data_IF_761350242352
#
_entry.id   IF_761350242352
#
_cell.length_a   1.000
_cell.length_b   1.000
_cell.length_c   1.000
_cell.angle_alpha   90.00
_cell.angle_beta   90.00
_cell.angle_gamma   90.00
#
_symmetry.space_group_name_H-M   'P 1'
#
loop_
_entity.id
_entity.type
_entity.pdbx_description
1 polymer ?
#
# COMPACT_ATOMS: atom_id res chain seq x y z
N UNK A 1 4.42 13.47 -12.18
CA UNK A 1 5.47 12.78 -11.76
C UNK A 1 5.57 11.38 -13.51
N UNK A 2 6.46 11.42 -13.74
CA UNK A 2 6.34 9.98 -14.56
C UNK A 2 6.79 8.36 -13.95
N UNK A 3 6.51 7.31 -14.62
CA UNK A 3 6.77 6.04 -14.01
C UNK A 3 7.76 5.54 -15.08
N UNK A 4 8.80 5.01 -14.41
CA UNK A 4 9.60 3.77 -15.36
C UNK A 4 9.59 2.64 -14.78
N UNK A 5 10.25 1.45 -15.54
CA UNK A 5 10.32 0.09 -15.24
C UNK A 5 12.17 0.05 -14.94
N UNK A 6 12.06 -0.63 -13.78
CA UNK A 6 13.53 -1.39 -13.31
C UNK A 6 14.00 -2.57 -13.86
N UNK A 7 14.87 -2.75 -13.98
CA UNK A 7 15.41 -4.23 -14.82
C UNK A 7 14.89 -5.35 -13.99
N UNK A 8 14.76 -5.43 -13.17
CA UNK A 8 13.45 -6.11 -12.62
C UNK A 8 12.22 -6.63 -12.78
N UNK A 9 11.63 -5.55 -13.74
CA UNK A 9 10.19 -5.98 -13.84
C UNK A 9 9.45 -4.91 -13.36
N UNK A 10 9.75 -4.26 -12.29
CA UNK A 10 8.85 -3.09 -11.60
C UNK A 10 8.96 -2.03 -11.34
N UNK A 11 7.61 -1.66 -11.75
CA UNK A 11 7.44 0.19 -12.03
C UNK A 11 7.35 0.26 -10.55
N UNK A 12 7.90 1.95 -10.75
CA UNK A 12 8.25 2.64 -10.13
C UNK A 12 8.26 3.86 -10.33
N UNK A 13 8.18 5.25 -9.50
CA UNK A 13 8.18 6.29 -9.74
C UNK A 13 9.31 6.96 -10.08
N UNK A 14 9.54 7.46 -11.47
CA UNK A 14 10.87 8.26 -12.07
C UNK A 14 11.52 9.36 -11.05
N UNK A 15 12.50 9.16 -10.66
CA UNK A 15 13.10 10.28 -9.90
C UNK A 15 13.26 9.89 -8.30
N UNK A 16 12.36 9.27 -7.83
CA UNK A 16 12.20 9.09 -6.40
C UNK A 16 13.75 8.45 -5.82
N UNK A 17 13.99 9.08 -4.76
CA UNK A 17 15.03 9.43 -4.44
C UNK A 17 15.26 7.72 -3.60
N UNK A 18 14.66 6.98 -2.80
CA UNK A 18 14.86 5.79 -2.12
C UNK A 18 14.91 5.01 -4.06
N UNK A 19 14.47 4.88 -4.74
CA UNK A 19 14.51 4.05 -6.13
C UNK A 19 15.98 4.59 -6.54
N UNK A 20 16.51 5.76 -6.34
CA UNK A 20 17.85 6.21 -6.53
C UNK A 20 18.88 5.67 -5.58
N UNK A 21 18.76 5.04 -4.27
CA UNK A 21 19.43 4.20 -3.54
C UNK A 21 19.26 3.05 -3.76
N UNK A 22 18.10 2.81 -4.31
CA UNK A 22 18.18 1.27 -4.68
C UNK A 22 19.01 0.74 -5.86
N UNK A 23 19.20 1.78 -6.70
CA UNK A 23 20.05 1.54 -7.87
C UNK A 23 21.47 1.70 -7.65
N UNK A 24 22.24 2.45 -6.36
CA UNK A 24 23.54 2.56 -5.83
C UNK A 24 23.82 1.22 -5.00
N UNK A 25 22.79 0.78 -4.09
CA UNK A 25 22.94 -0.24 -3.36
C UNK A 25 22.52 -1.61 -3.34
N UNK A 26 22.33 -1.88 -4.76
CA UNK A 26 21.68 -2.74 -5.13
C UNK A 26 20.13 -3.27 -4.34
N UNK A 27 19.10 -3.60 -4.82
CA UNK A 27 17.88 -4.11 -4.47
C UNK A 27 17.96 -5.46 -3.52
N UNK A 28 17.37 -5.51 -2.34
CA UNK A 28 16.59 -4.58 -1.42
C UNK A 28 16.88 -4.18 -0.17
N UNK A 29 16.42 -3.74 0.35
CA UNK A 29 16.58 -2.75 2.09
C UNK A 29 15.82 -3.73 2.88
N UNK A 30 16.34 -2.78 4.31
CA UNK A 30 15.42 -3.46 5.61
C UNK A 30 14.25 -3.54 5.16
N UNK A 31 12.98 -3.39 5.35
CA UNK A 31 12.09 -3.61 5.04
C UNK A 31 11.92 -4.55 4.01
N UNK A 32 12.26 -5.30 3.17
CA UNK A 32 12.89 -6.58 2.86
C UNK A 32 13.21 -7.70 3.46
N UNK A 33 13.93 -7.07 4.61
CA UNK A 33 14.31 -8.03 5.44
C UNK A 33 13.24 -8.76 6.37
N UNK A 34 12.87 -7.65 6.93
CA UNK A 34 10.72 -8.33 7.15
C UNK A 34 10.34 -8.79 6.77
N UNK A 35 10.07 -8.23 5.41
CA UNK A 35 8.60 -8.93 4.02
C UNK A 35 9.07 -10.20 4.20
N UNK A 36 10.74 -10.80 3.77
CA UNK A 36 10.96 -11.69 3.74
C UNK A 36 11.25 -12.70 5.00
N UNK A 37 11.65 -12.73 5.90
CA UNK A 37 11.29 -13.31 7.13
C UNK A 37 9.52 -13.20 7.69
N UNK A 38 8.43 -12.67 7.47
CA UNK A 38 6.87 -13.00 7.55
C UNK A 38 7.05 -13.96 6.27
N UNK A 39 7.48 -13.72 4.68
CA UNK A 39 6.99 -15.10 3.84
C UNK A 39 7.48 -16.13 4.07
N UNK A 40 8.78 -16.21 4.83
CA UNK A 40 9.49 -17.01 5.03
C UNK A 40 8.54 -18.29 6.54
N UNK A 41 7.76 -17.47 7.28
CA UNK A 41 7.55 -17.99 8.24
C UNK A 41 6.06 -18.40 7.49
N UNK A 42 5.65 -17.81 6.57
CA UNK A 42 3.68 -17.94 5.94
C UNK A 42 4.29 -19.12 5.71
N UNK A 43 5.26 -19.65 4.70
CA UNK A 43 5.54 -20.64 4.20
C UNK A 43 5.37 -21.91 4.88
N UNK A 44 6.84 -22.05 6.22
CA UNK A 44 6.83 -22.58 7.21
C UNK A 44 5.76 -23.26 7.56
N UNK A 45 4.63 -22.22 8.06
CA UNK A 45 3.43 -22.65 8.46
C UNK A 45 2.42 -22.94 7.75
N UNK A 46 2.19 -23.16 6.65
CA UNK A 46 1.24 -23.12 5.67
C UNK A 46 -0.12 -22.24 6.28
N UNK A 47 0.52 -20.69 6.40
CA UNK A 47 0.15 -19.40 6.38
C UNK A 47 -0.88 -19.12 5.37
N UNK A 48 -2.37 -18.66 5.45
CA UNK A 48 -2.88 -18.63 4.18
C UNK A 48 -3.77 -17.27 4.86
N UNK A 49 -4.14 -16.32 4.27
CA UNK A 49 -5.06 -15.00 4.46
C UNK A 49 -6.07 -15.55 3.81
N UNK A 50 -7.57 -15.05 4.42
CA UNK A 50 -8.91 -14.94 3.53
C UNK A 50 -9.08 -13.85 2.50
N UNK A 51 -8.82 -12.07 3.48
CA UNK A 51 -8.24 -10.68 3.21
C UNK A 51 -7.44 -10.19 3.55
N UNK A 52 -6.70 -10.10 2.82
CA UNK A 52 -5.23 -8.93 3.30
C UNK A 52 -5.69 -7.43 2.94
N UNK A 53 -5.87 -6.75 4.11
CA UNK A 53 -5.61 -5.07 3.90
C UNK A 53 -4.47 -4.37 3.70
N UNK A 54 -3.96 -4.04 2.66
CA UNK A 54 -2.20 -3.35 2.33
C UNK A 54 -3.06 -1.72 1.89
N UNK A 55 -3.01 -1.43 3.47
CA UNK A 55 -2.83 0.24 3.84
C UNK A 55 -2.02 0.93 3.66
N UNK A 56 -1.61 2.08 2.66
CA UNK A 56 -0.06 2.63 2.55
C UNK A 56 0.25 1.50 1.21
N UNK A 57 -0.29 1.43 0.00
CA UNK A 57 0.09 -0.23 -1.33
C UNK A 57 1.58 0.96 -1.55
N UNK A 58 1.78 1.79 -1.72
CA UNK A 58 3.20 2.15 -2.72
C UNK A 58 2.90 1.80 -3.97
N UNK A 59 3.93 0.93 -4.66
CA UNK A 59 4.04 0.96 -6.09
C UNK A 59 3.49 -1.39 -6.02
N UNK A 60 3.27 -1.50 -4.76
CA UNK A 60 2.59 -2.65 -4.83
C UNK A 60 3.51 -3.87 -4.36
N UNK A 61 4.96 -3.61 -4.08
CA UNK A 61 5.87 -4.55 -3.52
C UNK A 61 5.24 -5.70 -2.74
N UNK A 62 5.02 -4.77 -1.41
CA UNK A 62 4.34 -5.62 -0.27
C UNK A 62 3.22 -6.38 -0.61
N UNK A 63 2.32 -6.35 -1.11
CA UNK A 63 1.40 -6.88 -2.21
C UNK A 63 1.64 -7.90 -2.79
N UNK A 64 2.78 -7.63 -3.89
CA UNK A 64 3.14 -8.67 -4.65
C UNK A 64 4.14 -9.97 -3.88
N UNK A 65 4.73 -9.75 -2.76
CA UNK A 65 5.32 -10.50 -2.01
C UNK A 65 4.52 -11.45 -1.38
N UNK A 66 3.27 -11.06 -1.04
CA UNK A 66 2.24 -11.88 0.29
C UNK A 66 1.33 -12.73 -1.09
N UNK A 67 1.28 -12.11 -2.63
CA UNK A 67 -0.08 -12.58 -3.37
C UNK A 67 -0.51 -14.12 -3.33
N UNK A 68 0.50 -14.67 -3.04
CA UNK A 68 0.72 -16.48 -2.89
C UNK A 68 0.28 -17.12 -1.86
N UNK A 69 0.14 -16.24 -0.61
CA UNK A 69 -1.11 -16.27 0.51
C UNK A 69 -1.76 -15.93 1.46
N UNK A 70 -2.71 -14.97 0.04
CA UNK A 70 -4.14 -14.39 0.46
C UNK A 70 -5.09 -15.39 -1.06
N UNK A 71 -6.09 -15.28 -0.36
CA UNK A 71 -7.70 -15.42 -1.24
C UNK A 71 -7.53 -13.91 -1.84
N UNK A 72 -7.44 -12.88 -0.83
CA UNK A 72 -7.99 -11.42 -1.70
C UNK A 72 -6.88 -10.60 -1.15
N UNK A 73 -6.26 -9.38 -1.98
CA UNK A 73 -6.37 -8.53 -1.04
C UNK A 73 -6.34 -7.40 -1.86
N UNK A 74 -6.30 -6.16 -0.78
CA UNK A 74 -7.05 -5.06 -1.11
C UNK A 74 -6.03 -4.02 -1.07
N UNK A 75 -5.51 -3.33 -1.92
CA UNK A 75 -4.30 -2.52 -1.78
C UNK A 75 -5.18 -0.77 -1.88
N UNK A 76 -4.77 0.06 -1.56
CA UNK A 76 -5.12 1.38 -0.83
C UNK A 76 -4.03 2.38 -0.70
N UNK A 77 -3.67 3.26 -1.71
CA UNK A 77 -2.77 4.10 -2.39
C UNK A 77 -3.35 5.51 -2.40
N UNK A 78 -3.25 6.30 -2.17
CA UNK A 78 -3.60 7.57 -2.94
C UNK A 78 -3.07 8.38 -3.48
N UNK A 79 -2.08 8.37 -3.63
CA UNK A 79 -0.89 8.74 -4.83
C UNK A 79 -1.08 8.34 -6.15
N UNK A 80 -1.53 9.55 -6.76
CA UNK A 80 -1.78 9.24 -8.37
C UNK A 80 -0.78 8.16 -9.00
N UNK A 81 0.68 8.75 -9.23
CA UNK A 81 1.72 8.44 -9.24
C UNK A 81 1.98 7.32 -8.62
N UNK A 82 1.80 6.69 -7.44
CA UNK A 82 1.90 5.46 -7.10
C UNK A 82 1.30 4.51 -7.57
N UNK A 83 -0.25 4.53 -7.53
CA UNK A 83 -1.14 4.06 -8.27
C UNK A 83 -1.44 3.62 -9.55
N UNK A 84 -0.40 4.60 -9.84
CA UNK A 84 -0.44 4.16 -11.24
C UNK A 84 0.85 3.21 -11.80
N UNK A 85 1.75 2.72 -11.08
CA UNK A 85 3.07 2.12 -10.78
C UNK A 85 2.14 0.57 -10.29
N UNK A 86 1.17 1.01 -9.12
CA UNK A 86 0.47 -0.42 -8.61
C UNK A 86 -0.65 -0.95 -9.76
N UNK A 87 -1.12 -0.31 -10.39
CA UNK A 87 -2.13 -1.11 -11.45
C UNK A 87 -0.83 -1.53 -12.50
N UNK A 88 0.30 -0.90 -12.85
CA UNK A 88 1.25 -1.75 -13.80
C UNK A 88 1.72 -3.05 -13.06
N UNK A 89 2.16 -3.15 -11.86
CA UNK A 89 2.77 -4.17 -10.95
C UNK A 89 1.59 -5.15 -10.74
N UNK A 90 0.39 -4.88 -10.35
CA UNK A 90 -0.76 -5.97 -9.55
C UNK A 90 -1.65 -5.89 -10.52
N UNK A 91 -2.13 -4.99 -11.45
CA UNK A 91 -3.26 -5.08 -12.30
C UNK A 91 -3.89 -6.31 -13.39
N UNK A 92 -2.84 -7.69 -13.05
CA UNK A 92 -2.88 -8.21 -13.83
C UNK A 92 -3.52 -9.82 -12.88
N UNK A 93 -3.50 -9.36 -11.37
CA UNK A 93 -3.92 -10.13 -10.95
C UNK A 93 -5.44 -10.48 -10.45
N UNK A 94 -6.00 -11.39 -9.95
CA UNK A 94 -7.61 -11.25 -10.38
C UNK A 94 -8.10 -11.28 -8.97
N UNK A 95 -7.45 -11.72 -8.22
CA UNK A 95 -7.47 -11.74 -6.49
C UNK A 95 -6.86 -10.39 -5.86
N UNK A 96 -6.18 -9.30 -6.76
CA UNK A 96 -5.83 -7.91 -6.43
C UNK A 96 -6.95 -7.21 -6.71
N UNK A 97 -6.96 -6.23 -5.82
CA UNK A 97 -8.45 -5.03 -5.68
C UNK A 97 -7.10 -3.73 -5.39
N UNK A 98 -7.55 -2.94 -6.50
CA UNK A 98 -6.68 -1.86 -6.48
C UNK A 98 -7.59 -0.34 -6.16
N UNK A 99 -7.17 0.22 -5.10
CA UNK A 99 -8.48 1.81 -4.60
C UNK A 99 -7.15 2.81 -4.80
N UNK A 100 -7.35 3.51 -5.49
CA UNK A 100 -6.64 5.14 -5.52
C UNK A 100 -7.88 5.61 -4.47
N UNK A 101 -7.32 5.39 -2.90
CA UNK A 101 -8.02 6.23 -1.45
C UNK A 101 -7.23 6.02 -0.90
N UNK A 102 -6.88 7.46 0.00
CA UNK A 102 -6.62 7.24 1.60
C UNK A 102 -7.53 6.95 2.46
N UNK A 103 -6.79 5.89 3.39
CA UNK A 103 -7.93 5.54 4.81
C UNK A 103 -7.59 5.98 5.68
N UNK A 104 -8.42 6.66 6.87
CA UNK A 104 -8.48 7.05 7.88
C UNK A 104 -9.52 7.30 8.72
N UNK A 105 -10.16 7.80 9.87
CA UNK A 105 -11.08 8.23 10.38
C UNK A 105 -12.08 9.03 10.15
N UNK A 106 -12.20 9.47 9.27
CA UNK A 106 -13.66 9.90 8.48
C UNK A 106 -13.78 9.74 7.21
N UNK A 107 -14.81 10.00 6.68
CA UNK A 107 -15.09 9.40 4.88
C UNK A 107 -15.15 11.11 4.33
N UNK A 108 -14.90 11.20 2.98
CA UNK A 108 -14.38 12.60 2.53
C UNK A 108 -13.62 12.41 1.62
N UNK A 109 -13.36 13.89 1.34
CA UNK A 109 -12.08 14.17 0.67
C UNK A 109 -11.13 14.97 1.26
N UNK A 110 -9.81 14.74 0.76
CA UNK A 110 -8.94 15.35 1.97
C UNK A 110 -7.86 16.23 0.35
N UNK A 111 -6.61 16.82 1.06
CA UNK A 111 -5.66 16.97 0.02
C UNK A 111 -4.24 16.09 0.20
N UNK A 112 -3.79 15.85 -0.50
CA UNK A 112 -2.24 15.39 -0.15
C UNK A 112 -1.54 16.61 -0.77
N UNK A 113 0.02 16.77 0.15
CA UNK A 113 0.88 17.16 -0.02
C UNK A 113 1.84 16.68 -1.08
N UNK A 114 2.11 18.01 -2.02
CA UNK A 114 2.74 17.87 -3.18
C UNK A 114 4.08 17.72 -3.27
N UNK A 115 4.77 16.81 -2.19
CA UNK A 115 6.29 17.38 -2.35
C UNK A 115 6.81 16.02 -3.52
N UNK A 116 7.89 17.02 -3.81
CA UNK A 116 8.58 16.35 -4.68
C UNK A 116 9.24 14.94 -4.70
N UNK A 117 9.66 14.90 -2.86
CA UNK A 117 10.27 13.38 -2.23
C UNK A 117 9.07 12.85 -2.11
N UNK A 118 8.46 11.61 -3.04
CA UNK A 118 7.01 10.90 -2.62
C UNK A 118 7.04 10.27 -1.25
N UNK A 119 8.11 9.99 -1.10
CA UNK A 119 8.59 8.99 0.51
C UNK A 119 7.53 10.24 1.47
N UNK A 120 7.34 11.47 1.24
CA UNK A 120 6.81 12.27 2.44
C UNK A 120 5.42 13.00 2.06
N UNK A 121 4.56 12.41 0.94
CA UNK A 121 3.18 12.75 0.88
C UNK A 121 2.33 12.22 1.74
N UNK A 122 2.31 13.72 2.45
CA UNK A 122 1.53 13.82 3.59
C UNK A 122 -0.53 14.28 3.43
N UNK A 123 -0.90 13.80 4.33
CA UNK A 123 -2.61 14.14 4.44
C UNK A 123 -2.64 15.43 4.73
N UNK A 124 -3.09 16.53 4.23
CA UNK A 124 -4.22 17.51 4.76
C UNK A 124 -5.09 17.04 5.15
N UNK A 125 -5.77 17.83 5.73
CA UNK A 125 -7.16 17.63 6.25
C UNK A 125 -7.39 19.13 5.66
N UNK A 126 -7.47 19.47 4.71
CA UNK A 126 -8.12 20.09 4.49
C UNK A 126 -8.79 19.57 2.44
N UNK A 127 -9.59 20.55 2.49
CA UNK A 127 -10.60 20.37 1.09
C UNK A 127 -9.72 19.96 -0.43
N UNK A 128 -9.82 18.91 -0.40
CA UNK A 128 -8.79 18.25 -1.79
C UNK A 128 -9.86 17.53 -2.80
N UNK A 129 -8.85 16.76 -3.85
CA UNK A 129 -9.20 15.63 -4.54
C UNK A 129 -9.06 14.26 -4.63
N UNK A 130 -8.42 14.17 -3.24
CA UNK A 130 -8.41 12.56 -2.99
C UNK A 130 -9.00 12.54 -2.12
N UNK A 131 -10.00 11.05 -1.96
CA UNK A 131 -10.96 10.36 -1.60
C UNK A 131 -10.17 10.05 -0.32
N UNK A 132 -10.60 9.86 0.83
CA UNK A 132 -10.45 9.36 2.15
C UNK A 132 -11.58 8.34 2.47
N UNK A 133 -11.72 7.41 3.39
CA UNK A 133 -12.53 7.12 3.64
C UNK A 133 -11.93 5.88 5.08
N UNK A 134 -13.18 5.62 5.90
CA UNK A 134 -12.98 4.46 7.07
C UNK A 134 -13.15 3.00 6.35
N UNK A 135 -12.16 1.98 7.55
CA UNK A 135 -12.41 0.82 6.43
C UNK A 135 -13.99 0.26 7.16
N UNK A 136 -14.32 0.57 8.44
CA UNK A 136 -15.74 0.50 8.77
C UNK A 136 -16.73 0.55 8.01
N UNK A 137 -16.12 2.08 7.00
CA UNK A 137 -17.64 1.83 5.87
C UNK A 137 -17.65 1.32 4.73
N UNK A 138 -17.18 0.38 4.82
CA UNK A 138 -16.78 -0.92 3.60
C UNK A 138 -16.55 -2.22 4.41
N UNK A 139 -17.72 -2.90 3.50
CA UNK A 139 -18.35 -4.35 3.84
C UNK A 139 -16.91 -5.08 4.12
N UNK A 140 -15.91 -5.23 5.03
CA UNK A 140 -14.95 -5.99 4.87
C UNK A 140 -14.49 -7.27 5.97
N UNK A 141 -15.74 -7.93 6.11
CA UNK A 141 -16.01 -8.75 7.19
C UNK A 141 -14.92 -9.81 7.43
N UNK A 142 -14.32 -9.99 6.31
CA UNK A 142 -13.42 -11.32 6.16
C UNK A 142 -11.72 -10.59 6.22
N UNK A 143 -11.54 -9.96 6.49
CA UNK A 143 -10.43 -8.99 6.67
C UNK A 143 -10.00 -10.08 7.65
N UNK A 144 -8.61 -10.62 7.59
CA UNK A 144 -7.98 -11.48 8.78
C UNK A 144 -6.62 -10.79 8.64
N UNK A 145 -6.12 -9.50 8.31
CA UNK A 145 -4.60 -9.32 7.93
C UNK A 145 -5.04 -7.77 7.26
N UNK A 146 -4.28 -7.01 8.24
CA UNK A 146 -3.57 -5.33 8.44
C UNK A 146 -2.48 -4.97 7.73
N UNK A 147 -1.94 -4.69 7.11
CA UNK A 147 -0.96 -4.23 6.68
C UNK A 147 -0.81 -2.60 7.03
N UNK A 148 -0.68 -1.54 7.66
CA UNK A 148 -0.46 -0.26 7.74
C UNK A 148 0.46 0.73 7.63
N UNK A 149 1.14 1.30 6.05
CA UNK A 149 2.10 2.29 6.00
C UNK A 149 1.98 3.51 5.43
N UNK A 150 1.16 4.24 6.42
CA UNK A 150 0.40 5.59 5.99
C UNK A 150 1.09 6.88 5.92
N UNK A 151 2.57 6.95 6.65
CA UNK A 151 3.73 8.05 6.63
C UNK A 151 3.42 9.15 7.91
N UNK A 152 2.16 8.80 9.03
CA UNK A 152 2.28 9.45 10.03
C UNK A 152 0.12 9.06 10.75
N UNK A 153 -0.28 8.46 9.82
CA UNK A 153 -2.08 8.30 9.95
C UNK A 153 -2.16 7.08 10.52
N UNK A 154 -1.10 6.28 11.17
CA UNK A 154 -1.42 5.28 11.40
C UNK A 154 -2.26 4.94 12.33
N UNK A 155 -2.19 5.99 13.31
CA UNK A 155 -3.36 6.16 14.27
C UNK A 155 -4.92 6.07 13.46
N UNK A 156 -4.83 7.02 13.26
CA UNK A 156 -6.48 7.38 12.29
C UNK A 156 -7.02 6.22 11.13
N UNK A 157 -6.06 5.59 10.60
CA UNK A 157 -6.72 4.42 10.11
C UNK A 157 -7.45 3.06 11.20
N UNK A 158 -6.33 2.95 12.13
CA UNK A 158 -7.16 2.34 13.34
C UNK A 158 -8.44 3.23 13.87
N UNK A 159 -8.51 4.28 14.36
CA UNK A 159 -9.71 4.86 14.39
C UNK A 159 -10.60 4.50 13.36
N UNK A 160 -10.28 4.32 12.26
CA UNK A 160 -11.41 4.27 10.89
C UNK A 160 -12.22 3.26 10.78
N UNK A 161 -11.25 2.05 11.63
CA UNK A 161 -11.00 0.30 12.07
C UNK A 161 -11.69 -0.54 13.28
N UNK A 162 -12.22 0.81 13.77
CA UNK A 162 -12.36 0.14 15.30
C UNK A 162 -13.82 -0.98 15.29
N UNK A 163 -15.11 -1.27 14.21
CA UNK A 163 -15.42 -2.50 14.23
C UNK A 163 -14.70 -3.41 13.30
N UNK A 164 -13.80 -3.07 12.76
CA UNK A 164 -13.08 -4.23 11.47
C UNK A 164 -12.27 -4.75 12.90
N UNK A 165 -11.95 -4.33 13.78
CA UNK A 165 -10.67 -4.31 14.41
C UNK A 165 -11.38 -5.47 16.03
N UNK A 166 -12.64 -5.44 16.01
CA UNK A 166 -13.50 -6.34 17.04
C UNK A 166 -13.81 -7.44 16.90
#
# INVERSE_FOLDING_TARGET
MSIEQLSNGLWVPSGDAQIEQWREKGYPHMQDKCLNQFVEWCQKNDKKFKLILDIGAWCGTWALAMQNFADKIYCYEPNKTHFQCLIKNLGGFEHIKLHNHAVGNLDGKIKLTDDAATQNTRVLFEEGDTVICKLDSMQLNDADMLKIDVEGLEMQVLQGAENLLD
#
